data_IF_866285365120
#
_entry.id   IF_866285365120
#
_cell.length_a   1.000
_cell.length_b   1.000
_cell.length_c   1.000
_cell.angle_alpha   90.00
_cell.angle_beta   90.00
_cell.angle_gamma   90.00
#
_symmetry.space_group_name_H-M   'P 1'
#
loop_
_entity.id
_entity.type
_entity.pdbx_description
1 polymer ?
#
# COMPACT_ATOMS: atom_id res chain seq x y z
N UNK A 1 24.16 -4.25 19.19
CA UNK A 1 25.06 -3.58 19.18
C UNK A 1 25.44 -3.36 17.60
N UNK A 2 24.35 -3.62 16.83
CA UNK A 2 24.35 -2.63 15.41
C UNK A 2 23.82 -1.19 15.60
N UNK A 3 23.08 -0.92 16.56
CA UNK A 3 22.52 1.04 16.62
C UNK A 3 23.47 1.35 17.29
N UNK A 4 24.37 1.17 18.01
CA UNK A 4 25.74 2.11 18.54
C UNK A 4 26.76 1.71 17.33
N UNK A 5 26.57 0.92 16.19
CA UNK A 5 27.57 0.90 15.44
C UNK A 5 27.53 1.95 14.40
N UNK A 6 25.92 2.17 13.94
CA UNK A 6 25.75 3.27 13.83
C UNK A 6 25.74 5.16 13.79
N UNK A 7 25.70 5.19 15.26
CA UNK A 7 25.94 6.05 15.77
C UNK A 7 27.32 6.27 15.41
N UNK A 8 28.22 5.32 16.11
CA UNK A 8 29.63 5.59 16.08
C UNK A 8 30.19 5.63 14.71
N UNK A 9 29.49 4.95 13.38
CA UNK A 9 30.12 5.20 11.91
C UNK A 9 29.69 7.08 11.74
N UNK A 10 28.40 7.63 12.58
CA UNK A 10 27.83 8.87 12.00
C UNK A 10 28.48 9.21 12.40
N UNK A 11 29.10 9.72 13.68
CA UNK A 11 30.10 10.44 14.41
C UNK A 11 31.34 10.70 13.74
N UNK A 12 32.05 9.73 13.03
CA UNK A 12 33.13 10.04 12.35
C UNK A 12 33.06 10.15 10.68
N UNK A 13 31.83 9.98 10.38
CA UNK A 13 31.56 10.76 9.36
C UNK A 13 31.79 12.12 9.29
N UNK A 14 30.47 12.57 10.55
CA UNK A 14 30.29 14.32 10.64
C UNK A 14 32.07 14.64 11.32
N UNK A 15 32.78 13.87 11.35
CA UNK A 15 34.05 14.24 12.00
C UNK A 15 34.73 14.53 10.85
N UNK A 16 34.89 13.73 9.34
CA UNK A 16 35.08 13.76 8.00
C UNK A 16 35.16 14.46 7.34
N UNK A 17 33.20 14.76 7.37
CA UNK A 17 32.60 15.64 6.37
C UNK A 17 33.28 17.24 7.20
N UNK A 18 33.33 17.66 8.62
CA UNK A 18 33.81 18.88 8.92
C UNK A 18 35.46 19.18 8.61
N UNK A 19 36.32 18.46 8.76
CA UNK A 19 37.49 17.93 8.20
C UNK A 19 37.32 18.47 6.53
N UNK A 20 36.80 17.79 5.62
CA UNK A 20 36.47 18.20 4.40
C UNK A 20 35.91 19.65 4.05
N UNK A 21 35.46 20.20 5.14
CA UNK A 21 34.94 21.54 4.73
C UNK A 21 35.54 22.31 4.90
N UNK A 22 36.06 22.55 6.33
CA UNK A 22 38.01 23.08 6.95
C UNK A 22 38.81 22.93 5.81
N UNK A 23 38.86 21.70 5.20
CA UNK A 23 40.06 21.97 4.11
C UNK A 23 39.97 23.00 2.82
N UNK A 24 38.68 23.26 2.56
CA UNK A 24 37.87 23.27 1.07
C UNK A 24 37.36 24.74 1.61
N UNK A 25 37.56 25.53 2.83
CA UNK A 25 37.13 26.54 3.13
C UNK A 25 37.89 28.26 2.35
N UNK A 26 38.54 27.55 1.27
CA UNK A 26 38.98 28.62 0.62
C UNK A 26 38.07 29.88 -0.63
N UNK A 27 37.80 30.99 -0.33
CA UNK A 27 37.42 31.41 -1.03
C UNK A 27 37.82 31.52 -2.62
N UNK A 28 36.51 30.90 -3.27
CA UNK A 28 36.65 30.88 -4.52
C UNK A 28 35.91 31.79 -5.68
N UNK A 29 36.49 32.42 -6.36
CA UNK A 29 35.84 33.41 -7.61
C UNK A 29 34.90 32.55 -8.59
N UNK A 30 33.58 32.58 -8.15
CA UNK A 30 32.88 31.35 -8.68
C UNK A 30 31.94 32.74 -9.60
N UNK A 31 31.59 32.46 -10.73
CA UNK A 31 31.24 32.96 -11.56
C UNK A 31 29.43 32.56 -12.07
N UNK A 32 28.86 33.43 -11.76
CA UNK A 32 27.03 32.87 -12.12
C UNK A 32 26.75 33.26 -13.43
N UNK A 33 27.28 33.27 -14.40
CA UNK A 33 26.78 34.00 -15.57
C UNK A 33 26.73 35.53 -15.64
N UNK A 34 26.04 35.94 -14.66
CA UNK A 34 25.85 37.77 -14.42
C UNK A 34 26.20 38.63 -13.54
N UNK A 35 26.94 37.99 -12.40
CA UNK A 35 27.44 38.01 -11.51
C UNK A 35 28.81 36.99 -10.89
N UNK A 36 29.75 37.92 -10.55
CA UNK A 36 31.01 36.93 -9.89
C UNK A 36 31.05 37.16 -8.17
N UNK A 37 30.57 36.13 -7.28
CA UNK A 37 30.73 35.90 -5.99
C UNK A 37 31.79 35.40 -5.43
N UNK A 38 32.67 35.56 -4.45
CA UNK A 38 33.89 34.94 -3.81
C UNK A 38 33.54 33.87 -2.88
N UNK A 39 33.29 33.04 -2.53
CA UNK A 39 32.62 32.08 -1.58
C UNK A 39 33.29 30.65 -1.83
N UNK A 40 33.27 29.74 -0.47
CA UNK A 40 34.09 28.87 -0.53
C UNK A 40 33.45 27.72 -1.58
N UNK A 41 34.01 26.93 -2.44
CA UNK A 41 33.27 25.96 -3.42
C UNK A 41 32.23 25.13 -2.87
N UNK A 42 32.81 24.89 -1.65
CA UNK A 42 31.73 23.36 -0.93
C UNK A 42 30.51 24.06 -0.35
N UNK A 43 30.37 25.54 -0.10
CA UNK A 43 29.29 26.07 0.31
C UNK A 43 28.06 25.86 -1.04
N UNK A 44 28.77 26.10 -2.06
CA UNK A 44 28.11 26.48 -3.56
C UNK A 44 27.41 24.80 -4.17
N UNK A 45 28.24 23.99 -3.45
CA UNK A 45 28.12 22.72 -3.83
C UNK A 45 27.03 22.28 -3.03
N UNK A 46 26.95 22.54 -1.37
CA UNK A 46 26.51 21.85 -0.77
C UNK A 46 24.54 22.91 -1.09
N UNK A 47 24.48 23.79 -1.71
CA UNK A 47 23.27 25.04 -1.60
C UNK A 47 22.71 23.95 -3.26
N UNK A 48 23.31 23.42 -3.96
CA UNK A 48 23.46 22.97 -5.68
C UNK A 48 22.88 21.02 -4.98
N UNK A 49 23.42 20.51 -4.19
CA UNK A 49 22.99 19.54 -3.79
C UNK A 49 21.16 19.16 -3.06
N UNK A 50 21.06 20.50 -1.99
CA UNK A 50 20.05 20.87 -1.27
C UNK A 50 18.69 20.64 -2.67
N UNK A 51 19.05 21.58 -3.86
CA UNK A 51 18.09 22.25 -4.96
C UNK A 51 18.24 21.06 -5.47
N UNK A 52 19.18 19.54 -5.61
CA UNK A 52 18.90 18.78 -6.46
C UNK A 52 18.15 17.73 -5.27
N UNK A 53 18.30 17.68 -4.09
CA UNK A 53 17.15 16.74 -3.23
C UNK A 53 15.88 17.09 -3.54
N UNK A 54 15.55 18.55 -3.45
CA UNK A 54 14.30 19.28 -3.20
C UNK A 54 13.69 18.81 -4.89
N UNK A 55 14.77 19.25 -6.11
CA UNK A 55 13.94 18.85 -7.01
C UNK A 55 12.97 17.34 -7.08
N UNK A 56 14.03 16.46 -6.55
CA UNK A 56 13.84 14.64 -6.35
C UNK A 56 12.52 14.82 -5.23
N UNK A 57 12.94 15.22 -4.32
CA UNK A 57 11.36 15.36 -3.62
C UNK A 57 9.84 15.55 -4.03
N UNK A 58 10.30 17.05 -4.79
CA UNK A 58 9.07 17.74 -5.39
C UNK A 58 8.39 16.53 -6.23
N UNK A 59 9.36 15.91 -7.42
CA UNK A 59 8.53 15.42 -8.25
C UNK A 59 8.38 13.47 -7.99
N UNK A 60 9.05 12.87 -6.84
CA UNK A 60 8.67 12.13 -5.98
C UNK A 60 7.35 12.07 -5.05
N UNK A 61 6.69 13.19 -4.96
CA UNK A 61 6.03 13.51 -3.99
C UNK A 61 4.62 13.39 -5.34
N UNK A 62 4.69 13.64 -6.70
CA UNK A 62 3.73 13.12 -7.48
C UNK A 62 3.57 11.94 -7.57
N UNK A 63 4.61 11.34 -8.07
CA UNK A 63 4.40 9.82 -7.94
C UNK A 63 3.63 8.65 -6.86
N UNK A 64 3.84 9.07 -5.78
CA UNK A 64 3.63 8.59 -4.56
C UNK A 64 1.81 8.74 -4.69
N UNK A 65 1.20 9.75 -5.18
CA UNK A 65 -0.28 10.22 -5.00
C UNK A 65 -0.46 9.18 -6.67
N UNK A 66 0.23 9.08 -7.46
CA UNK A 66 -0.84 8.41 -8.31
C UNK A 66 -0.66 6.74 -7.88
N UNK A 67 0.33 6.45 -6.76
CA UNK A 67 0.45 4.89 -6.76
C UNK A 67 -0.65 4.87 -5.85
N UNK A 68 -0.47 5.73 -5.05
CA UNK A 68 -1.93 5.24 -3.39
C UNK A 68 -3.20 5.60 -4.39
N UNK A 69 -3.29 6.55 -5.37
CA UNK A 69 -4.85 6.51 -6.32
C UNK A 69 -4.89 5.03 -6.65
N UNK A 70 -3.98 4.11 -7.79
CA UNK A 70 -4.08 2.73 -7.89
C UNK A 70 -4.30 1.97 -6.84
N UNK A 71 -3.98 2.28 -5.97
CA UNK A 71 -3.75 1.02 -4.92
C UNK A 71 -5.22 1.31 -4.02
N UNK A 72 -5.45 2.70 -3.81
CA UNK A 72 -6.96 2.61 -2.91
C UNK A 72 -8.64 1.98 -4.81
N UNK A 73 -7.75 2.33 -5.74
CA UNK A 73 -8.65 2.00 -6.79
C UNK A 73 -8.81 0.07 -6.42
N UNK A 74 -7.53 -0.66 -6.40
CA UNK A 74 -7.66 -1.84 -6.79
C UNK A 74 -8.26 -2.21 -5.29
N UNK A 75 -8.13 -1.96 -4.15
CA UNK A 75 -8.75 -2.06 -2.77
C UNK A 75 -10.39 -1.83 -3.10
N UNK A 76 -10.81 -1.00 -3.49
CA UNK A 76 -12.42 -0.75 -4.03
C UNK A 76 -12.98 -2.37 -4.98
N UNK A 77 -12.07 -2.54 -5.60
CA UNK A 77 -12.47 -3.33 -6.49
C UNK A 77 -12.54 -5.06 -5.94
N UNK A 78 -11.45 -5.23 -4.77
CA UNK A 78 -11.28 -6.39 -3.92
C UNK A 78 -12.71 -6.05 -3.16
N UNK A 79 -13.19 -5.57 -2.70
CA UNK A 79 -14.03 -5.14 -1.25
C UNK A 79 -15.70 -4.81 -2.22
N UNK A 80 -15.30 -4.51 -2.94
CA UNK A 80 -16.76 -5.39 -4.12
C UNK A 80 -17.08 -6.59 -4.29
N UNK A 81 -15.76 -7.08 -5.37
CA UNK A 81 -15.47 -8.63 -5.95
C UNK A 81 -15.92 -9.30 -4.20
N UNK A 82 -15.59 -9.29 -3.32
CA UNK A 82 -15.85 -10.15 -2.20
C UNK A 82 -16.89 -9.73 -1.45
N UNK A 83 -17.92 -8.72 -1.24
CA UNK A 83 -19.39 -8.47 -1.09
C UNK A 83 -20.23 -9.24 -2.18
N UNK A 84 -19.90 -9.76 -3.68
CA UNK A 84 -20.68 -10.46 -4.57
C UNK A 84 -20.41 -11.32 -4.46
N UNK A 85 -19.61 -12.13 -4.05
CA UNK A 85 -19.42 -13.72 -3.44
C UNK A 85 -19.59 -13.69 -2.52
N UNK A 86 -19.91 -12.84 -1.26
CA UNK A 86 -20.96 -13.33 -0.40
C UNK A 86 -22.35 -13.49 -0.25
N UNK A 87 -22.21 -12.74 -1.33
CA UNK A 87 -24.17 -12.40 -2.00
C UNK A 87 -24.64 -13.84 -2.51
N UNK A 88 -23.53 -14.44 -3.38
CA UNK A 88 -23.92 -15.07 -4.21
C UNK A 88 -23.79 -16.20 -3.21
N UNK A 89 -22.86 -16.31 -2.33
CA UNK A 89 -22.65 -17.67 -1.08
C UNK A 89 -24.27 -17.84 -0.59
N UNK A 90 -24.38 -16.54 0.01
CA UNK A 90 -25.78 -16.38 0.62
C UNK A 90 -26.85 -17.21 -0.09
N UNK A 91 -26.77 -16.76 -1.54
CA UNK A 91 -28.06 -17.08 -2.70
C UNK A 91 -28.08 -18.57 -2.66
N UNK A 92 -26.41 -19.44 -2.52
CA UNK A 92 -26.48 -20.33 -2.94
C UNK A 92 -26.78 -21.21 -1.69
N UNK A 93 -26.91 -20.60 -0.49
CA UNK A 93 -26.85 -21.43 0.09
C UNK A 93 -28.37 -21.54 1.15
N UNK A 94 -29.54 -20.91 0.80
CA UNK A 94 -30.29 -20.80 0.80
C UNK A 94 -31.43 -21.22 -0.36
N UNK A 95 -30.80 -21.59 -1.69
CA UNK A 95 -31.16 -22.42 -2.60
C UNK A 95 -31.35 -23.58 -2.26
N UNK A 96 -30.12 -24.21 -1.59
CA UNK A 96 -29.49 -25.44 -0.80
C UNK A 96 -30.17 -26.15 -0.28
N UNK A 97 -31.08 -24.74 1.06
CA UNK A 97 -31.60 -25.12 2.17
C UNK A 97 -33.34 -24.93 1.84
N UNK A 98 -33.62 -24.55 0.78
CA UNK A 98 -34.67 -24.54 -0.40
C UNK A 98 -35.25 -25.94 -0.65
N UNK A 99 -33.99 -26.45 -1.06
CA UNK A 99 -34.16 -27.46 -1.77
C UNK A 99 -34.65 -28.81 -0.97
N UNK A 100 -33.72 -28.94 -0.43
CA UNK A 100 -33.82 -29.64 0.73
C UNK A 100 -34.75 -29.59 1.54
N UNK A 101 -35.78 -28.68 1.76
CA UNK A 101 -36.84 -28.55 2.43
C UNK A 101 -38.30 -28.79 1.52
N UNK A 102 -38.06 -28.73 -0.20
CA UNK A 102 -38.68 -29.14 -1.06
C UNK A 102 -38.78 -31.00 -0.65
N UNK A 103 -37.62 -31.50 -0.67
CA UNK A 103 -37.57 -33.03 -0.62
C UNK A 103 -38.46 -33.44 0.51
N UNK A 104 -37.93 -32.97 1.86
CA UNK A 104 -38.50 -33.08 3.32
C UNK A 104 -39.80 -33.16 2.94
N UNK A 105 -40.58 -32.15 2.15
CA UNK A 105 -42.12 -31.99 2.29
C UNK A 105 -42.59 -32.76 1.31
N UNK A 106 -41.88 -33.63 0.16
CA UNK A 106 -42.23 -34.65 -0.52
C UNK A 106 -42.22 -35.82 0.08
N UNK A 107 -41.08 -36.09 0.60
CA UNK A 107 -40.90 -37.23 1.43
C UNK A 107 -42.23 -37.79 2.39
N UNK A 108 -42.59 -36.76 3.25
CA UNK A 108 -43.69 -36.56 4.29
C UNK A 108 -45.29 -36.54 3.77
N UNK A 109 -45.02 -36.54 2.77
CA UNK A 109 -46.27 -36.22 1.82
C UNK A 109 -46.66 -37.93 1.31
N UNK A 110 -45.79 -38.27 0.65
CA UNK A 110 -45.45 -39.42 -0.08
C UNK A 110 -45.57 -40.59 1.25
N UNK A 111 -45.03 -40.43 2.44
CA UNK A 111 -45.71 -42.13 3.69
C UNK A 111 -46.96 -41.72 3.85
N UNK A 112 -47.34 -40.25 4.31
CA UNK A 112 -48.65 -40.07 4.86
C UNK A 112 -49.83 -40.89 3.37
N UNK A 113 -49.33 -40.61 2.22
CA UNK A 113 -50.56 -41.04 1.36
C UNK A 113 -50.39 -42.50 1.33
N UNK A 114 -49.71 -42.94 1.55
CA UNK A 114 -49.37 -44.36 1.63
C UNK A 114 -50.08 -45.49 2.73
N UNK A 115 -49.95 -44.82 4.32
CA UNK A 115 -50.90 -44.92 5.41
C UNK A 115 -52.73 -45.07 5.28
N UNK A 116 -52.54 -44.23 4.73
CA UNK A 116 -54.22 -43.87 4.27
C UNK A 116 -54.81 -44.91 3.40
N UNK A 117 -54.52 -45.13 2.09
CA UNK A 117 -54.49 -46.09 1.67
C UNK A 117 -54.62 -47.66 2.05
N UNK A 118 -53.99 -48.03 3.31
CA UNK A 118 -54.25 -49.20 4.08
C UNK A 118 -55.46 -49.35 5.03
N UNK A 119 -55.74 -47.76 5.21
CA UNK A 119 -57.02 -47.73 6.15
C UNK A 119 -58.40 -48.22 5.59
N UNK A 120 -58.64 -48.20 4.33
CA UNK A 120 -59.71 -48.07 3.81
C UNK A 120 -59.84 -49.28 2.49
N UNK A 121 -59.39 -50.52 2.88
CA UNK A 121 -59.61 -51.91 2.33
C UNK A 121 -59.89 -52.82 3.78
N UNK A 122 -60.23 -52.21 4.49
CA UNK A 122 -60.80 -53.78 5.70
C UNK A 122 -62.16 -52.81 6.11
#
# INVERSE_FOLDING_TARGET
MKKQFTIITGIILVIIMTIFVLLNMEDTAINFGFATVKLPLILVLLIMMLLGALIIFLFSSVNSVKANRKMKESQKKIDSLQGEIQELNNKLKNIAVSGEKQHLDQEQNISQKNDTDHKTQN
#
